data_IF_034988726945
#
_entry.id   IF_034988726945
#
_cell.length_a   1.000
_cell.length_b   1.000
_cell.length_c   1.000
_cell.angle_alpha   90.00
_cell.angle_beta   90.00
_cell.angle_gamma   90.00
#
_symmetry.space_group_name_H-M   'P 1'
#
loop_
_entity.id
_entity.type
_entity.pdbx_description
1 polymer ?
#
# COMPACT_ATOMS: atom_id res chain seq x y z
N UNK A 1 3.03 7.97 -14.39
CA UNK A 1 4.17 6.54 -14.08
C UNK A 1 5.37 7.16 -14.23
N UNK A 2 6.23 7.96 -14.67
CA UNK A 2 7.06 8.53 -14.52
C UNK A 2 7.71 8.66 -13.35
N UNK A 3 6.76 9.30 -12.20
CA UNK A 3 7.28 9.52 -11.08
C UNK A 3 7.69 7.89 -10.35
N UNK A 4 6.87 7.04 -10.63
CA UNK A 4 7.20 5.82 -9.95
C UNK A 4 8.71 5.51 -10.73
N UNK A 5 9.09 6.22 -11.92
CA UNK A 5 10.04 4.75 -12.76
C UNK A 5 11.18 5.44 -11.72
N UNK A 6 11.50 6.98 -11.75
CA UNK A 6 12.27 7.76 -11.05
C UNK A 6 12.61 7.90 -9.76
N UNK A 7 11.60 7.76 -9.39
CA UNK A 7 11.73 7.77 -7.54
C UNK A 7 11.42 6.49 -7.04
N UNK A 8 12.09 6.34 -5.98
CA UNK A 8 11.75 5.27 -4.71
C UNK A 8 9.95 5.25 -4.53
N UNK A 9 8.88 6.31 -5.09
CA UNK A 9 7.77 6.13 -4.49
C UNK A 9 6.92 4.83 -5.59
N UNK A 10 6.00 4.16 -4.38
CA UNK A 10 5.33 3.01 -4.85
C UNK A 10 3.57 3.62 -5.26
N UNK A 11 3.08 2.85 -6.04
CA UNK A 11 1.89 3.24 -6.97
C UNK A 11 0.81 1.80 -6.60
N UNK A 12 -0.50 1.89 -6.25
CA UNK A 12 -0.71 1.15 -5.72
C UNK A 12 -2.32 1.62 -6.38
N UNK A 13 -2.61 0.93 -7.62
CA UNK A 13 -3.44 0.88 -8.17
C UNK A 13 -4.76 0.07 -7.33
N UNK A 14 -6.06 1.33 -7.58
CA UNK A 14 -7.18 0.72 -6.95
C UNK A 14 -8.24 0.54 -8.12
N UNK A 15 -9.02 -0.70 -8.67
CA UNK A 15 -9.93 -0.84 -9.86
C UNK A 15 -11.25 -0.95 -8.71
N UNK A 16 -11.87 -0.24 -9.18
CA UNK A 16 -13.34 0.20 -8.47
C UNK A 16 -14.22 -0.06 -10.03
N UNK A 17 -14.78 -1.32 -9.88
CA UNK A 17 -15.98 -1.67 -10.43
C UNK A 17 -15.46 -1.23 -11.95
N UNK A 18 -14.27 -1.58 -12.39
CA UNK A 18 -13.70 -1.60 -13.94
C UNK A 18 -12.29 -2.32 -13.45
N UNK A 19 -12.36 -3.56 -14.82
CA UNK A 19 -11.30 -4.47 -14.75
C UNK A 19 -10.47 -4.00 -15.35
N UNK A 20 -9.15 -4.48 -14.38
CA UNK A 20 -8.17 -3.97 -15.02
C UNK A 20 -7.41 -3.93 -16.59
N UNK A 21 -7.89 -5.39 -17.09
CA UNK A 21 -7.75 -5.47 -18.78
C UNK A 21 -8.47 -4.60 -19.57
N UNK A 22 -9.22 -3.76 -18.89
CA UNK A 22 -10.26 -2.79 -20.16
C UNK A 22 -9.17 -1.35 -19.80
N UNK A 23 -9.16 -1.66 -18.67
CA UNK A 23 -7.97 0.08 -18.31
C UNK A 23 -6.37 -0.47 -18.91
N UNK A 24 -5.79 -1.43 -19.32
CA UNK A 24 -4.65 -1.66 -19.80
C UNK A 24 -5.02 -1.80 -21.19
N UNK A 25 -6.07 -2.14 -21.95
CA UNK A 25 -6.13 -2.32 -23.64
C UNK A 25 -7.00 -1.09 -24.33
N UNK A 26 -7.61 0.05 -23.09
CA UNK A 26 -8.34 0.74 -23.45
C UNK A 26 -9.54 0.83 -24.04
N UNK A 27 -10.26 -0.09 -23.34
CA UNK A 27 -11.93 -0.65 -24.22
C UNK A 27 -12.78 -0.97 -23.77
N UNK A 28 -13.94 -1.32 -24.33
CA UNK A 28 -15.02 -0.72 -23.36
C UNK A 28 -15.42 0.10 -23.07
N UNK A 29 -16.01 0.90 -21.92
CA UNK A 29 -16.17 1.80 -21.48
C UNK A 29 -15.07 2.73 -20.93
N UNK A 30 -14.55 2.02 -20.63
CA UNK A 30 -12.64 3.05 -20.23
C UNK A 30 -12.22 3.48 -21.50
N UNK A 31 -11.76 2.64 -22.82
CA UNK A 31 -12.11 3.09 -23.91
C UNK A 31 -12.56 4.21 -24.68
N UNK A 32 -14.00 4.03 -24.63
CA UNK A 32 -15.12 5.07 -25.13
C UNK A 32 -14.94 6.61 -24.52
N UNK A 33 -14.68 6.81 -23.38
CA UNK A 33 -14.18 7.51 -22.46
C UNK A 33 -13.29 8.34 -22.59
N UNK A 34 -12.47 7.70 -23.21
CA UNK A 34 -10.58 7.75 -23.29
C UNK A 34 -11.11 8.48 -24.68
N UNK A 35 -11.35 8.10 -25.61
CA UNK A 35 -11.88 8.32 -26.84
C UNK A 35 -12.35 10.07 -27.16
N UNK A 36 -13.41 10.16 -26.33
CA UNK A 36 -14.02 10.95 -26.05
C UNK A 36 -13.45 12.06 -24.92
N UNK A 37 -12.58 11.64 -24.26
CA UNK A 37 -11.89 12.91 -24.02
C UNK A 37 -10.58 13.62 -25.02
N UNK A 38 -10.13 12.34 -25.44
CA UNK A 38 -8.83 12.61 -27.06
C UNK A 38 -9.80 13.40 -27.94
N UNK A 39 -11.05 12.91 -28.48
CA UNK A 39 -11.46 14.21 -29.48
C UNK A 39 -11.68 15.47 -28.71
N UNK A 40 -12.02 15.73 -27.59
CA UNK A 40 -12.49 16.63 -27.05
C UNK A 40 -11.42 17.87 -27.16
N UNK A 41 -9.91 17.30 -27.16
CA UNK A 41 -8.78 18.18 -26.63
C UNK A 41 -8.24 18.17 -28.36
N UNK A 42 -8.65 17.12 -29.25
CA UNK A 42 -8.57 17.86 -30.35
C UNK A 42 -9.23 19.22 -30.99
N UNK A 43 -10.04 19.06 -30.86
CA UNK A 43 -11.13 20.03 -31.17
C UNK A 43 -11.15 21.12 -30.30
N UNK A 44 -10.29 21.92 -29.56
CA UNK A 44 -10.30 22.90 -28.83
C UNK A 44 -9.27 23.77 -29.10
N UNK A 45 -8.16 23.52 -29.72
CA UNK A 45 -7.07 24.56 -30.80
C UNK A 45 -6.48 23.95 -31.75
N UNK A 46 -6.27 25.02 -32.40
CA UNK A 46 -5.90 24.71 -33.69
C UNK A 46 -4.41 24.46 -34.33
N UNK A 47 -3.59 25.31 -33.22
CA UNK A 47 -2.46 25.25 -33.63
C UNK A 47 -1.44 24.65 -32.59
N UNK A 48 -1.79 23.60 -32.55
CA UNK A 48 -0.17 22.85 -31.40
C UNK A 48 -0.17 21.10 -32.08
N UNK A 49 -0.36 20.64 -33.31
CA UNK A 49 -0.79 19.18 -33.24
C UNK A 49 0.27 17.93 -33.06
N UNK A 50 1.76 18.95 -32.94
CA UNK A 50 2.72 17.49 -32.24
C UNK A 50 2.82 17.29 -30.39
N UNK A 51 2.86 18.27 -30.10
CA UNK A 51 2.53 18.34 -28.40
C UNK A 51 1.39 17.39 -27.51
N UNK A 52 -0.03 17.67 -28.61
CA UNK A 52 -1.00 16.99 -27.92
C UNK A 52 -1.29 15.10 -28.43
N UNK A 53 -0.73 15.13 -29.52
CA UNK A 53 -0.60 13.45 -29.95
C UNK A 53 0.72 12.73 -29.22
N UNK A 54 1.54 13.68 -28.65
CA UNK A 54 2.32 13.17 -27.66
C UNK A 54 2.00 12.78 -26.36
N UNK A 55 1.03 14.18 -25.78
CA UNK A 55 0.30 13.75 -24.21
C UNK A 55 -0.62 12.56 -24.56
N UNK A 56 -1.33 12.33 -25.80
CA UNK A 56 -2.16 11.31 -25.79
C UNK A 56 -1.96 9.64 -25.52
N UNK A 57 -0.59 9.72 -26.16
CA UNK A 57 0.78 8.39 -26.18
C UNK A 57 1.42 8.56 -25.27
N UNK A 58 1.36 9.26 -24.08
CA UNK A 58 2.32 8.93 -23.02
C UNK A 58 0.62 8.82 -21.91
N UNK A 59 -0.31 9.59 -21.85
CA UNK A 59 -1.98 8.93 -21.10
C UNK A 59 -1.85 7.25 -21.45
N UNK A 60 -1.84 6.95 -22.84
CA UNK A 60 -2.05 5.80 -23.62
C UNK A 60 -1.25 4.80 -22.38
N UNK A 61 0.28 5.15 -22.46
CA UNK A 61 1.29 4.36 -21.87
C UNK A 61 1.08 4.40 -20.75
N UNK A 62 0.19 5.20 -19.40
CA UNK A 62 0.34 5.44 -18.11
C UNK A 62 -0.46 4.42 -18.07
N UNK A 63 -1.86 4.58 -18.73
CA UNK A 63 -2.77 3.74 -18.25
C UNK A 63 -2.73 2.61 -17.69
N UNK A 64 -2.06 2.21 -19.35
CA UNK A 64 -1.34 0.56 -19.77
C UNK A 64 -0.47 0.53 -18.92
N UNK A 65 0.65 1.45 -18.06
CA UNK A 65 1.84 0.32 -17.04
C UNK A 65 1.00 0.62 -16.08
N UNK A 66 -0.51 1.67 -15.15
CA UNK A 66 -0.67 1.72 -13.91
C UNK A 66 -2.07 0.40 -14.21
N UNK A 67 -2.01 -0.15 -14.86
CA UNK A 67 -2.66 -1.90 -14.85
C UNK A 67 -2.21 -2.89 -15.25
N UNK A 68 -0.95 -2.66 -15.46
CA UNK A 68 0.23 -3.70 -15.82
C UNK A 68 1.04 -3.87 -14.11
N UNK A 69 0.11 -3.00 -12.72
CA UNK A 69 1.20 -2.85 -11.63
C UNK A 69 -0.11 -4.11 -10.86
N UNK A 70 0.57 -4.73 -9.90
CA UNK A 70 -0.33 -5.41 -9.04
C UNK A 70 -1.30 -4.30 -8.34
N UNK A 71 -2.70 -4.30 -8.54
CA UNK A 71 -3.97 -3.48 -7.65
C UNK A 71 -4.45 -4.71 -7.26
N UNK A 72 -5.47 -3.86 -7.02
CA UNK A 72 -6.66 -4.25 -5.58
C UNK A 72 -7.54 -4.19 -6.69
N UNK A 73 -8.73 -5.47 -6.82
CA UNK A 73 -10.35 -5.02 -7.53
C UNK A 73 -10.55 -5.42 -6.49
N UNK A 74 -12.20 -4.69 -6.47
CA UNK A 74 -13.47 -4.78 -5.82
C UNK A 74 -14.29 -5.97 -6.38
N UNK A 75 -13.83 -6.27 -7.30
CA UNK A 75 -14.96 -7.61 -7.92
C UNK A 75 -13.94 -9.12 -7.24
N UNK A 76 -13.19 -8.87 -7.08
CA UNK A 76 -12.15 -9.98 -6.74
C UNK A 76 -12.03 -10.61 -5.62
N UNK A 77 -12.43 -9.13 -4.78
CA UNK A 77 -12.19 -9.21 -2.91
C UNK A 77 -13.47 -8.63 -2.32
N UNK A 78 -13.74 -9.85 -1.71
CA UNK A 78 -14.58 -9.87 -0.57
C UNK A 78 -16.45 -9.91 -1.27
N UNK A 79 -16.30 -10.26 -2.43
CA UNK A 79 -17.44 -10.15 -3.30
C UNK A 79 -17.63 -9.31 -3.57
N UNK A 80 -16.93 -8.07 -3.73
CA UNK A 80 -17.91 -6.88 -4.21
C UNK A 80 -18.05 -5.79 -2.55
N UNK A 81 -17.67 -6.44 -1.86
CA UNK A 81 -18.41 -5.80 -0.52
C UNK A 81 -17.33 -4.62 0.06
N UNK A 82 -18.27 -3.18 -0.39
CA UNK A 82 -17.35 -2.26 -0.54
C UNK A 82 -16.80 -1.87 0.76
N UNK A 83 -17.44 -1.68 1.63
CA UNK A 83 -16.75 -1.41 2.95
C UNK A 83 -15.71 -2.42 3.73
N UNK A 84 -15.56 -3.48 3.52
CA UNK A 84 -14.42 -4.15 3.55
C UNK A 84 -13.69 -4.15 2.75
N UNK A 85 -13.44 -4.39 1.50
CA UNK A 85 -12.41 -3.67 0.20
C UNK A 85 -11.95 -2.56 1.08
N UNK A 86 -12.39 -1.15 1.07
CA UNK A 86 -11.92 0.07 1.64
C UNK A 86 -11.22 -0.18 2.96
N UNK A 87 -11.71 -1.19 3.77
CA UNK A 87 -10.99 -1.70 4.95
C UNK A 87 -9.78 -2.14 5.15
N UNK A 88 -9.82 -2.86 4.03
CA UNK A 88 -8.49 -3.44 3.50
C UNK A 88 -7.21 -2.65 2.80
N UNK A 89 -7.86 -1.87 2.03
CA UNK A 89 -6.77 -0.81 1.56
C UNK A 89 -6.35 0.15 2.74
N UNK A 90 -7.28 0.64 3.44
CA UNK A 90 -6.94 2.10 4.53
C UNK A 90 -5.45 0.47 5.34
N UNK A 91 -6.00 -0.73 5.52
CA UNK A 91 -4.97 -1.40 6.50
C UNK A 91 -3.73 -1.80 5.69
N UNK A 92 -3.62 -2.05 4.63
CA UNK A 92 -2.79 -2.50 3.63
C UNK A 92 -1.52 -1.15 3.54
N UNK A 93 -2.26 -0.02 3.13
CA UNK A 93 -1.34 1.18 3.37
C UNK A 93 -0.83 1.47 3.90
N UNK A 94 -1.60 1.43 4.97
CA UNK A 94 -0.99 2.11 6.33
C UNK A 94 0.03 1.15 7.30
N UNK A 95 0.31 -0.17 6.74
CA UNK A 95 1.39 -0.74 6.88
C UNK A 95 2.40 -0.56 6.17
N UNK A 96 2.48 -0.45 5.75
CA UNK A 96 3.30 0.03 4.25
C UNK A 96 4.01 1.48 4.57
N UNK A 97 3.57 2.12 5.00
CA UNK A 97 3.99 3.78 5.49
C UNK A 97 4.67 3.61 6.64
N UNK A 98 3.98 2.73 7.87
CA UNK A 98 4.32 2.70 9.09
C UNK A 98 5.86 1.85 9.29
N UNK A 99 6.01 0.92 8.02
CA UNK A 99 7.33 0.28 7.46
C UNK A 99 8.49 1.47 7.01
N UNK A 100 7.91 2.14 5.95
CA UNK A 100 8.59 3.42 5.67
C UNK A 100 9.08 4.09 6.86
N UNK A 101 8.20 4.47 7.66
CA UNK A 101 8.70 5.50 9.07
C UNK A 101 9.92 4.81 9.67
N UNK A 102 9.35 3.87 10.15
CA UNK A 102 10.41 2.87 11.06
C UNK A 102 11.67 2.62 10.74
N UNK A 103 11.88 2.50 8.89
CA UNK A 103 13.01 2.71 8.12
C UNK A 103 14.10 4.05 8.57
N UNK A 104 13.11 5.11 8.82
CA UNK A 104 13.35 6.59 8.37
C UNK A 104 14.01 6.81 9.97
N UNK A 105 13.63 5.78 10.95
CA UNK A 105 14.33 6.53 12.38
C UNK A 105 15.80 5.75 12.49
N UNK A 106 16.48 6.45 12.29
CA UNK A 106 18.01 6.50 12.02
C UNK A 106 18.72 6.13 13.25
N UNK A 107 18.17 5.97 14.68
CA UNK A 107 18.65 5.86 15.86
C UNK A 107 18.82 4.80 16.01
N UNK A 108 18.09 3.86 15.20
CA UNK A 108 17.54 2.23 15.38
C UNK A 108 18.20 1.17 14.45
N UNK A 109 19.31 1.00 14.31
CA UNK A 109 20.50 0.16 13.26
C UNK A 109 20.10 -0.72 13.84
N UNK A 110 19.40 -2.16 12.37
CA UNK A 110 19.11 -3.23 12.70
C UNK A 110 17.64 -3.49 13.48
N UNK A 111 16.71 -2.46 13.89
CA UNK A 111 15.35 -2.45 14.58
C UNK A 111 14.02 -3.09 13.90
N UNK A 112 14.61 -2.68 12.14
CA UNK A 112 13.72 -3.52 11.06
C UNK A 112 13.33 -4.36 10.70
N UNK A 113 14.84 -5.51 10.84
CA UNK A 113 14.69 -6.68 10.47
C UNK A 113 13.95 -7.58 11.49
N UNK A 114 14.33 -7.36 12.83
CA UNK A 114 13.59 -7.86 13.95
C UNK A 114 12.50 -7.82 14.50
N UNK A 115 11.45 -6.24 14.06
CA UNK A 115 10.30 -5.90 13.74
C UNK A 115 9.38 -6.57 13.10
N UNK A 116 10.07 -6.72 11.63
CA UNK A 116 9.51 -7.68 10.35
C UNK A 116 9.39 -8.78 11.10
N UNK A 117 10.21 -9.59 11.42
CA UNK A 117 10.90 -11.06 11.42
C UNK A 117 9.47 -11.43 13.11
N UNK A 118 9.04 -10.38 13.76
CA UNK A 118 8.16 -10.79 14.60
C UNK A 118 7.19 -10.65 14.59
N UNK A 119 6.48 -9.58 13.45
CA UNK A 119 5.30 -9.68 13.03
C UNK A 119 4.69 -10.49 11.57
N UNK A 120 5.89 -11.06 10.83
CA UNK A 120 6.03 -11.81 10.22
C UNK A 120 5.56 -13.13 11.07
N UNK A 121 5.50 -13.64 11.91
CA UNK A 121 5.70 -14.90 13.07
C UNK A 121 4.02 -14.44 14.18
N UNK A 122 3.44 -13.14 14.00
CA UNK A 122 2.20 -13.08 14.77
C UNK A 122 1.10 -13.57 13.92
N UNK A 123 1.10 -14.22 12.40
CA UNK A 123 0.06 -14.09 11.81
C UNK A 123 -1.38 -13.67 12.19
N UNK A 124 -1.31 -12.08 11.85
CA UNK A 124 -2.47 -11.29 12.80
C UNK A 124 -3.52 -11.39 12.15
N UNK A 125 -4.14 -11.98 11.00
CA UNK A 125 -4.98 -12.66 9.93
C UNK A 125 -5.72 -13.88 10.80
N UNK A 126 -4.93 -14.53 11.92
CA UNK A 126 -5.64 -15.46 12.43
C UNK A 126 -6.78 -15.22 13.47
N UNK A 127 -8.23 -15.74 14.16
CA UNK A 127 -8.55 -15.06 15.38
C UNK A 127 -8.69 -16.10 16.34
N UNK A 128 -6.81 -16.13 16.54
CA UNK A 128 -6.67 -16.41 18.04
C UNK A 128 -5.84 -15.59 18.81
N UNK A 129 -5.40 -15.62 20.36
CA UNK A 129 -4.90 -14.60 21.20
C UNK A 129 -3.57 -15.38 21.23
N UNK A 130 -2.28 -14.96 20.53
CA UNK A 130 -1.08 -15.13 20.62
C UNK A 130 -0.31 -14.11 21.55
N UNK A 131 0.83 -15.12 22.39
CA UNK A 131 1.65 -14.22 23.61
C UNK A 131 3.04 -14.56 22.88
N UNK A 132 3.86 -13.09 23.13
CA UNK A 132 5.49 -12.92 22.48
C UNK A 132 6.17 -12.99 23.82
N UNK A 133 7.27 -13.58 24.17
CA UNK A 133 8.59 -12.90 24.88
C UNK A 133 9.60 -13.20 24.23
N UNK A 134 10.26 -11.67 24.72
CA UNK A 134 11.40 -10.70 24.34
C UNK A 134 11.84 -11.53 25.74
N UNK A 135 13.49 -12.21 25.36
CA UNK A 135 14.16 -12.22 26.01
C UNK A 135 15.49 -11.64 25.68
N UNK A 136 16.38 -11.84 26.77
CA UNK A 136 17.89 -11.16 26.35
C UNK A 136 18.88 -10.24 27.49
N UNK A 137 19.99 -10.22 27.54
CA UNK A 137 20.58 -9.88 28.28
C UNK A 137 20.41 -8.07 28.55
N UNK A 138 20.45 -7.88 30.14
CA UNK A 138 20.17 -5.92 30.25
C UNK A 138 21.02 -5.65 29.82
N UNK A 139 20.01 -4.25 29.40
CA UNK A 139 20.88 -3.16 28.43
C UNK A 139 20.63 -3.41 26.29
N UNK A 140 20.41 -4.43 26.29
CA UNK A 140 20.21 -5.17 25.02
C UNK A 140 19.07 -4.82 24.12
N UNK A 141 17.77 -4.16 24.56
CA UNK A 141 17.26 -3.50 24.00
C UNK A 141 15.64 -3.61 23.68
N UNK A 142 15.58 -5.00 24.66
CA UNK A 142 14.42 -5.65 24.56
C UNK A 142 13.21 -4.99 24.22
N UNK A 143 13.07 -3.55 25.36
CA UNK A 143 12.07 -2.49 25.63
C UNK A 143 11.68 -2.23 24.63
N UNK A 144 12.76 -0.94 23.79
CA UNK A 144 13.05 -0.85 22.66
C UNK A 144 12.56 -1.53 21.30
N UNK A 145 12.83 -2.60 21.26
CA UNK A 145 11.92 -3.60 20.40
C UNK A 145 10.25 -3.95 20.45
N UNK A 146 9.93 -4.39 22.60
CA UNK A 146 8.39 -4.66 22.18
C UNK A 146 7.80 -3.46 21.98
N UNK A 147 8.44 -1.93 22.42
CA UNK A 147 7.95 -0.49 22.04
C UNK A 147 7.71 -0.79 20.39
N UNK A 148 8.57 -1.01 19.44
CA UNK A 148 8.63 -0.78 18.12
C UNK A 148 7.93 -2.05 17.17
N UNK A 149 7.42 -2.47 17.97
CA UNK A 149 6.78 -3.73 17.09
C UNK A 149 5.40 -3.32 17.71
N UNK A 150 5.14 -2.53 18.62
CA UNK A 150 3.68 -2.29 19.53
C UNK A 150 2.84 -0.84 18.77
N UNK A 151 3.68 0.36 18.28
CA UNK A 151 3.80 0.51 18.01
C UNK A 151 3.41 0.77 15.93
N UNK A 152 3.82 -0.79 15.44
CA UNK A 152 3.38 -1.33 14.53
C UNK A 152 2.79 -1.80 14.36
N UNK A 153 1.96 -2.76 15.37
CA UNK A 153 0.81 -3.14 15.42
C UNK A 153 -0.33 -3.00 16.29
N UNK A 154 -0.02 -1.84 16.47
CA UNK A 154 -1.39 -1.11 17.20
C UNK A 154 -2.47 -0.93 16.62
N UNK A 155 -2.50 -0.46 15.34
CA UNK A 155 -3.20 0.33 14.18
C UNK A 155 -4.52 -0.79 13.65
N UNK A 156 -4.04 -2.47 13.98
CA UNK A 156 -5.11 -3.12 13.86
C UNK A 156 -6.06 -3.99 14.71
N UNK A 157 -5.49 -3.36 16.04
CA UNK A 157 -6.62 -3.49 17.21
C UNK A 157 -7.38 -2.21 17.81
N UNK A 158 -8.93 -2.77 17.91
CA UNK A 158 -10.12 -1.35 18.27
C UNK A 158 -9.60 -1.06 19.13
N UNK A 159 -9.20 -1.67 20.36
CA UNK A 159 -8.23 -1.62 21.54
C UNK A 159 -7.03 -1.79 22.11
N UNK A 160 -6.27 -1.15 22.79
CA UNK A 160 -5.42 -1.25 23.55
C UNK A 160 -4.74 -1.08 24.91
N UNK A 161 -4.75 -2.13 25.63
CA UNK A 161 -4.08 -2.05 27.37
C UNK A 161 -2.61 -1.84 27.54
N UNK A 162 -1.57 -0.87 27.88
CA UNK A 162 -0.49 -1.17 28.18
C UNK A 162 -0.41 -2.32 29.65
N UNK A 163 -0.21 -3.32 29.10
CA UNK A 163 0.80 -4.23 30.03
C UNK A 163 1.29 -3.46 30.21
N UNK A 164 1.66 -3.03 31.68
CA UNK A 164 3.31 -3.21 32.70
C UNK A 164 3.99 -4.48 32.13
N UNK A 165 5.49 -3.97 31.35
CA UNK A 165 5.97 -5.49 30.99
C UNK A 165 6.16 -6.16 32.37
N UNK A 166 5.50 -7.34 32.61
CA UNK A 166 5.90 -8.09 33.53
C UNK A 166 7.65 -8.89 33.17
N UNK A 167 8.34 -7.90 33.71
CA UNK A 167 9.75 -8.02 34.09
C UNK A 167 9.61 -9.06 34.76
N UNK A 168 9.40 -10.24 34.42
CA UNK A 168 9.89 -11.84 35.08
C UNK A 168 11.11 -11.97 35.20
N UNK A 169 12.23 -11.01 35.53
CA UNK A 169 13.47 -11.36 36.07
C UNK A 169 13.53 -12.93 36.58
N UNK A 170 14.05 -13.55 36.11
CA UNK A 170 14.63 -14.84 36.33
C UNK A 170 15.79 -15.07 35.91
#
# INVERSE_FOLDING_TARGET
MECQKMTEHTAYPIFYDVEPTEVHKQSGLVGEAFEQVTRKRKRTLEDVNLEKENDVGRWKNALKEAADLAGMELKNTFNGHEAKFIQQIVQDISLKLHLIDLSVDRKLVGMETLVRGIISSLELDLNDVRMIGIKGIGGGGKTTLARAVFDHISIWFEGFAKADPFICVK
#
